data_IF_201141788163
#
_entry.id   IF_201141788163
#
_cell.length_a   1.000
_cell.length_b   1.000
_cell.length_c   1.000
_cell.angle_alpha   90.00
_cell.angle_beta   90.00
_cell.angle_gamma   90.00
#
_symmetry.space_group_name_H-M   'P 1'
#
loop_
_entity.id
_entity.type
_entity.pdbx_description
1 polymer ?
#
# COMPACT_ATOMS: atom_id res chain seq x y z
N UNK A 1 2.50 -41.50 -48.52
CA UNK A 1 2.78 -41.64 -47.28
C UNK A 1 2.06 -40.09 -46.73
N UNK A 2 1.52 -39.88 -45.93
CA UNK A 2 0.66 -38.60 -45.61
C UNK A 2 1.61 -38.56 -44.13
N UNK A 3 1.82 -37.17 -43.76
CA UNK A 3 2.00 -36.58 -42.57
C UNK A 3 1.96 -35.28 -42.59
N UNK A 4 0.94 -34.94 -41.73
CA UNK A 4 -0.29 -33.41 -41.39
C UNK A 4 0.80 -32.38 -40.92
N UNK A 5 1.21 -31.11 -41.44
CA UNK A 5 1.32 -29.99 -40.82
C UNK A 5 0.06 -29.65 -40.02
N UNK A 6 0.51 -29.46 -38.38
CA UNK A 6 -0.75 -28.66 -37.50
C UNK A 6 -0.07 -27.07 -37.38
N UNK A 7 -0.45 -25.86 -38.58
CA UNK A 7 -0.29 -24.70 -37.94
C UNK A 7 -1.78 -24.42 -37.07
N UNK A 8 -2.14 -23.74 -36.26
CA UNK A 8 -3.32 -22.87 -35.59
C UNK A 8 -2.78 -21.48 -35.59
N UNK A 9 -3.83 -21.29 -36.72
CA UNK A 9 -3.86 -19.68 -36.96
C UNK A 9 -5.10 -19.23 -35.75
N UNK A 10 -4.51 -18.10 -34.73
CA UNK A 10 -5.38 -17.66 -34.05
C UNK A 10 -5.94 -16.44 -35.00
N UNK A 11 -7.00 -16.63 -35.79
CA UNK A 11 -7.81 -15.83 -36.06
C UNK A 11 -8.39 -14.67 -35.01
N UNK A 12 -8.24 -13.50 -34.79
CA UNK A 12 -8.30 -12.22 -33.78
C UNK A 12 -10.22 -11.99 -34.56
N UNK A 13 -10.71 -12.71 -34.43
CA UNK A 13 -12.17 -11.33 -35.14
C UNK A 13 -12.41 -10.17 -34.34
N UNK A 14 -11.90 -8.55 -35.16
CA UNK A 14 -12.08 -7.63 -34.67
C UNK A 14 -13.75 -7.88 -34.79
N UNK A 15 -14.95 -7.50 -33.60
CA UNK A 15 -15.75 -6.94 -33.13
C UNK A 15 -16.27 -5.47 -33.29
N UNK A 16 -16.28 -4.66 -34.05
CA UNK A 16 -16.20 -2.80 -33.93
C UNK A 16 -18.10 -3.38 -33.76
N UNK A 17 -18.62 -3.30 -32.07
CA UNK A 17 -20.12 -2.61 -31.93
C UNK A 17 -19.95 -1.27 -31.82
N UNK A 18 -20.68 -0.87 -32.63
CA UNK A 18 -21.02 1.01 -32.63
C UNK A 18 -21.71 1.65 -31.15
N UNK A 19 -21.09 2.50 -30.74
CA UNK A 19 -21.56 3.13 -29.36
C UNK A 19 -22.49 3.62 -29.74
N UNK A 20 -24.05 2.77 -29.59
CA UNK A 20 -25.29 3.16 -29.33
C UNK A 20 -25.00 4.22 -28.23
N UNK A 21 -25.33 5.56 -28.06
CA UNK A 21 -25.54 6.30 -27.11
C UNK A 21 -26.83 6.16 -26.53
N UNK A 22 -26.95 5.33 -25.21
CA UNK A 22 -28.30 4.98 -24.85
C UNK A 22 -29.23 6.25 -23.99
N UNK A 23 -29.80 7.14 -24.18
CA UNK A 23 -30.47 8.17 -23.33
C UNK A 23 -31.11 6.96 -22.50
N UNK A 24 -30.94 7.67 -21.20
CA UNK A 24 -31.79 7.34 -20.07
C UNK A 24 -32.79 6.78 -19.94
N UNK A 25 -33.52 6.02 -19.81
CA UNK A 25 -34.65 5.37 -19.94
C UNK A 25 -35.69 6.04 -18.74
N UNK A 26 -36.68 6.30 -18.82
CA UNK A 26 -37.75 7.15 -18.74
C UNK A 26 -37.25 6.71 -16.61
N UNK A 27 -37.55 5.45 -16.47
CA UNK A 27 -37.44 4.51 -15.40
C UNK A 27 -36.11 4.60 -14.61
N UNK A 28 -34.58 5.59 -15.21
CA UNK A 28 -33.55 5.40 -14.62
C UNK A 28 -34.14 7.16 -13.98
N UNK A 29 -34.79 7.89 -15.06
CA UNK A 29 -34.74 9.42 -14.65
C UNK A 29 -35.43 9.32 -13.52
N UNK A 30 -36.85 8.73 -13.18
CA UNK A 30 -37.22 8.44 -11.90
C UNK A 30 -37.17 8.16 -10.52
N UNK A 31 -35.98 7.11 -10.83
CA UNK A 31 -35.70 6.44 -9.91
C UNK A 31 -34.66 7.59 -9.30
N UNK A 32 -33.55 8.29 -10.25
CA UNK A 32 -32.76 9.11 -9.88
C UNK A 32 -32.97 10.48 -9.09
N UNK A 33 -34.23 10.73 -9.74
CA UNK A 33 -35.12 12.09 -9.06
C UNK A 33 -35.85 12.06 -7.79
N UNK A 34 -36.45 10.16 -7.38
CA UNK A 34 -36.44 9.82 -6.15
C UNK A 34 -35.94 9.86 -5.27
N UNK A 35 -34.33 9.31 -5.52
CA UNK A 35 -33.31 9.73 -4.65
C UNK A 35 -32.97 11.04 -4.05
N UNK A 36 -32.58 11.78 -5.07
CA UNK A 36 -32.79 13.00 -4.79
C UNK A 36 -33.62 13.65 -4.14
N UNK A 37 -35.33 13.29 -3.86
CA UNK A 37 -35.58 13.53 -2.64
C UNK A 37 -35.58 13.33 -1.57
N UNK A 38 -35.22 11.90 -1.57
CA UNK A 38 -34.76 11.30 0.08
C UNK A 38 -33.73 11.88 0.17
N UNK A 39 -32.50 12.40 -0.08
CA UNK A 39 -31.51 12.76 0.39
C UNK A 39 -31.53 14.38 0.52
N UNK A 40 -32.95 15.05 -0.03
CA UNK A 40 -33.24 16.20 0.78
C UNK A 40 -33.62 16.26 1.84
N UNK A 41 -34.91 15.51 1.86
CA UNK A 41 -35.62 15.44 3.38
C UNK A 41 -34.89 14.71 4.69
N UNK A 42 -33.48 13.77 4.15
CA UNK A 42 -32.36 13.95 5.17
C UNK A 42 -31.83 15.07 5.69
N UNK A 43 -31.60 15.88 4.67
CA UNK A 43 -31.19 17.39 4.67
C UNK A 43 -31.69 18.18 5.53
N UNK A 44 -32.78 18.45 5.38
CA UNK A 44 -34.01 18.80 5.84
C UNK A 44 -34.35 18.50 7.44
N UNK A 45 -34.57 16.95 7.77
CA UNK A 45 -34.20 16.72 8.70
C UNK A 45 -33.07 17.24 9.92
N UNK A 46 -31.88 16.86 9.31
CA UNK A 46 -30.57 16.68 9.97
C UNK A 46 -30.72 18.61 10.22
N UNK A 47 -30.78 19.44 9.34
CA UNK A 47 -30.39 21.10 9.34
C UNK A 47 -32.05 21.47 10.65
N UNK A 48 -33.11 20.87 10.78
CA UNK A 48 -34.44 21.40 11.37
C UNK A 48 -33.43 20.52 13.17
N UNK A 49 -33.08 19.41 12.95
CA UNK A 49 -32.41 19.08 14.54
C UNK A 49 -31.49 20.07 15.16
N UNK A 50 -30.24 20.71 14.27
CA UNK A 50 -29.31 21.57 14.66
C UNK A 50 -29.81 22.74 14.50
N UNK A 51 -31.34 22.95 13.75
CA UNK A 51 -31.66 24.38 14.65
C UNK A 51 -32.52 24.06 15.61
N UNK A 52 -32.74 22.97 16.05
CA UNK A 52 -33.43 23.18 17.43
C UNK A 52 -32.90 22.91 19.03
N UNK A 53 -31.66 23.33 18.46
CA UNK A 53 -30.52 23.67 20.05
C UNK A 53 -30.47 25.36 20.16
N UNK A 54 -31.87 25.12 21.39
CA UNK A 54 -31.94 26.49 21.65
C UNK A 54 -31.09 26.87 22.51
N UNK A 55 -30.86 28.31 21.78
CA UNK A 55 -30.15 29.12 23.11
C UNK A 55 -30.63 28.99 24.23
N UNK A 56 -29.20 28.83 25.50
CA UNK A 56 -30.09 28.80 26.81
C UNK A 56 -30.49 30.21 26.86
N UNK A 57 -31.57 30.54 27.93
CA UNK A 57 -32.19 31.64 28.37
C UNK A 57 -31.44 32.61 29.16
N UNK A 58 -31.85 33.92 28.92
CA UNK A 58 -30.35 34.55 30.09
C UNK A 58 -30.98 34.61 31.42
N UNK A 59 -29.77 34.08 32.05
CA UNK A 59 -30.41 34.00 33.96
C UNK A 59 -31.36 35.46 33.87
N UNK A 60 -32.60 34.96 34.38
CA UNK A 60 -33.58 36.03 35.20
C UNK A 60 -33.01 35.71 36.66
N UNK A 61 -32.78 37.09 37.45
CA UNK A 61 -32.46 37.23 38.86
C UNK A 61 -32.96 36.36 39.13
N UNK A 62 -32.69 36.31 40.66
CA UNK A 62 -33.44 35.69 42.14
C UNK A 62 -34.26 34.57 42.25
N UNK A 63 -32.81 33.36 42.56
CA UNK A 63 -33.77 32.39 43.40
C UNK A 63 -32.77 31.88 44.08
N UNK A 64 -32.36 31.21 45.27
CA UNK A 64 -31.57 31.04 46.37
C UNK A 64 -30.47 29.69 45.57
N UNK A 65 -29.11 29.94 45.35
CA UNK A 65 -28.46 29.05 44.83
C UNK A 65 -28.25 27.42 45.59
N UNK A 66 -28.62 27.45 46.80
CA UNK A 66 -28.66 26.10 47.40
C UNK A 66 -29.36 24.91 47.19
N UNK A 67 -30.41 25.42 46.67
CA UNK A 67 -31.08 24.29 46.57
C UNK A 67 -31.11 23.42 45.41
N UNK A 68 -31.10 24.22 44.36
CA UNK A 68 -30.52 23.41 43.05
C UNK A 68 -28.99 22.69 42.83
N UNK A 69 -28.41 23.16 43.76
CA UNK A 69 -26.84 22.44 43.91
C UNK A 69 -27.14 20.93 45.12
N UNK A 70 -28.21 21.13 45.99
CA UNK A 70 -28.47 19.73 47.11
C UNK A 70 -29.30 19.63 46.00
N UNK A 71 -30.27 19.56 45.11
CA UNK A 71 -30.86 18.51 44.14
C UNK A 71 -30.06 17.81 43.26
N UNK A 72 -28.93 18.61 42.72
CA UNK A 72 -28.07 17.98 41.57
C UNK A 72 -27.04 16.74 42.34
N UNK A 73 -26.74 16.91 43.81
CA UNK A 73 -25.89 16.15 44.32
C UNK A 73 -26.86 14.91 44.90
N UNK A 74 -28.26 14.92 45.09
CA UNK A 74 -29.35 14.45 45.40
C UNK A 74 -29.04 13.21 44.25
N UNK A 75 -29.57 13.52 43.03
CA UNK A 75 -29.45 13.56 41.87
C UNK A 75 -27.82 12.38 41.19
N UNK A 76 -27.27 13.04 41.53
CA UNK A 76 -25.93 12.48 41.29
C UNK A 76 -25.28 11.11 41.99
N UNK A 77 -26.14 11.38 43.50
CA UNK A 77 -25.65 10.07 44.42
C UNK A 77 -26.73 8.84 44.30
N UNK A 78 -28.30 9.03 44.04
CA UNK A 78 -29.11 8.37 43.36
C UNK A 78 -28.37 7.59 42.03
N UNK A 79 -28.24 8.16 41.02
CA UNK A 79 -27.47 7.43 39.70
C UNK A 79 -26.15 6.64 40.48
N UNK A 80 -25.54 7.22 41.39
CA UNK A 80 -24.44 6.57 42.18
C UNK A 80 -25.05 5.38 42.86
N UNK A 81 -26.09 4.97 43.04
CA UNK A 81 -26.23 4.13 44.08
C UNK A 81 -27.34 2.79 43.14
N UNK A 82 -26.61 2.18 43.02
CA UNK A 82 -26.92 1.01 42.50
C UNK A 82 -26.22 -0.04 42.40
N UNK A 83 -25.28 -0.90 42.76
CA UNK A 83 -24.07 -1.95 42.45
C UNK A 83 -22.96 -1.68 42.56
N UNK A 84 -21.61 -2.50 43.17
CA UNK A 84 -20.32 -2.69 42.53
C UNK A 84 -20.54 -3.03 41.62
N UNK A 85 -20.94 -1.90 40.56
CA UNK A 85 -20.44 -2.38 38.64
C UNK A 85 -19.15 -2.63 38.43
N UNK A 86 -18.55 -4.08 38.60
CA UNK A 86 -17.33 -4.54 38.46
C UNK A 86 -16.52 -3.42 37.21
N UNK A 87 -15.77 -2.49 38.00
CA UNK A 87 -15.18 -1.85 37.07
C UNK A 87 -14.23 -2.16 36.51
N UNK A 88 -13.43 -3.65 35.98
CA UNK A 88 -12.77 -4.41 35.47
C UNK A 88 -13.53 -4.64 33.90
N UNK A 89 -14.94 -5.25 34.26
CA UNK A 89 -15.95 -5.40 32.75
C UNK A 89 -15.96 -4.17 31.93
N UNK A 90 -16.12 -3.11 32.50
CA UNK A 90 -16.06 -1.58 31.78
C UNK A 90 -14.62 -1.02 31.21
N UNK A 91 -13.74 -1.38 32.26
CA UNK A 91 -11.88 -1.60 31.76
C UNK A 91 -11.80 -2.11 30.91
N UNK A 92 -12.31 -3.73 30.93
CA UNK A 92 -11.73 -4.55 29.88
C UNK A 92 -12.67 -4.42 28.54
N UNK A 93 -13.99 -4.22 28.69
CA UNK A 93 -14.95 -3.23 27.45
C UNK A 93 -14.39 -2.12 26.71
N UNK A 94 -14.02 -1.08 27.54
CA UNK A 94 -13.07 -0.37 27.26
C UNK A 94 -11.60 -0.62 26.35
N UNK A 95 -11.29 -1.44 27.22
CA UNK A 95 -9.42 -1.74 27.04
C UNK A 95 -9.73 -2.82 24.98
N UNK A 96 -10.62 -3.56 25.26
CA UNK A 96 -10.87 -4.48 24.38
C UNK A 96 -11.46 -3.56 22.97
N UNK A 97 -12.59 -2.79 23.23
CA UNK A 97 -12.84 -1.72 22.27
C UNK A 97 -12.10 -1.00 21.78
N UNK A 98 -11.10 -0.02 22.40
CA UNK A 98 -9.72 0.89 22.12
C UNK A 98 -8.37 -0.09 21.42
N UNK A 99 -8.45 -1.21 22.03
CA UNK A 99 -7.66 -2.46 21.80
C UNK A 99 -7.41 -2.97 19.68
N UNK A 100 -8.93 -2.81 19.76
CA UNK A 100 -9.26 -3.24 18.35
C UNK A 100 -9.60 -2.53 17.30
N UNK A 101 -9.96 -0.88 17.66
CA UNK A 101 -9.68 0.17 17.56
C UNK A 101 -8.69 0.75 16.80
N UNK A 102 -7.75 1.08 17.38
CA UNK A 102 -6.62 1.55 17.56
C UNK A 102 -5.57 0.64 16.33
N UNK A 103 -6.15 -0.93 16.24
CA UNK A 103 -4.99 -1.34 15.19
C UNK A 103 -5.51 -1.44 13.86
N UNK A 104 -6.82 -0.91 13.87
CA UNK A 104 -7.52 -0.44 12.24
C UNK A 104 -6.87 0.72 11.45
N UNK A 105 -6.13 1.60 11.95
CA UNK A 105 -5.41 2.83 11.61
C UNK A 105 -3.89 2.32 11.58
N UNK A 106 -3.44 1.00 12.11
CA UNK A 106 -2.11 0.60 12.26
C UNK A 106 -2.35 -0.39 10.60
N UNK A 107 -3.22 -1.03 9.96
CA UNK A 107 -3.11 -1.72 9.18
C UNK A 107 -3.37 -1.16 7.66
N UNK A 108 -4.12 0.15 7.86
CA UNK A 108 -3.61 1.38 6.56
C UNK A 108 -2.17 1.28 6.04
N UNK A 109 -2.21 0.98 4.50
CA UNK A 109 -0.79 1.23 4.37
C UNK A 109 -0.24 2.34 3.98
N UNK A 110 0.85 2.75 4.31
CA UNK A 110 1.36 3.77 4.25
C UNK A 110 2.02 4.30 2.31
N UNK A 111 1.65 5.71 1.79
CA UNK A 111 1.03 5.52 0.27
C UNK A 111 2.22 6.51 0.54
N UNK A 112 3.27 6.33 -0.81
CA UNK A 112 3.89 7.17 -1.34
C UNK A 112 3.72 7.05 -2.69
N UNK A 113 4.58 8.52 -3.14
CA UNK A 113 4.60 8.68 -4.39
C UNK A 113 6.02 9.32 -5.02
N UNK A 114 6.69 8.65 -5.47
CA UNK A 114 8.54 9.26 -5.93
C UNK A 114 8.14 9.62 -7.55
N UNK A 115 8.88 10.91 -7.97
CA UNK A 115 9.40 10.91 -9.42
C UNK A 115 10.40 11.23 -9.42
N UNK A 116 11.40 10.83 -10.75
CA UNK A 116 12.38 11.35 -10.93
C UNK A 116 12.53 11.91 -12.22
N UNK A 117 13.21 13.12 -12.42
CA UNK A 117 13.18 14.10 -13.78
C UNK A 117 14.44 14.68 -14.30
N UNK A 118 14.77 14.57 -15.18
CA UNK A 118 16.59 15.17 -15.88
C UNK A 118 16.04 16.00 -16.34
N UNK A 119 17.42 16.71 -16.09
CA UNK A 119 17.16 17.82 -16.69
C UNK A 119 18.13 18.09 -16.73
N UNK A 120 18.30 18.15 -18.61
CA UNK A 120 20.20 18.24 -19.32
C UNK A 120 20.28 19.48 -20.59
N UNK A 121 21.65 20.02 -20.00
CA UNK A 121 21.58 21.11 -21.77
C UNK A 121 23.02 20.49 -22.18
N UNK A 122 23.03 20.51 -23.47
CA UNK A 122 23.90 20.28 -24.56
C UNK A 122 24.81 21.52 -24.84
N UNK A 123 26.08 21.37 -25.59
CA UNK A 123 26.58 22.66 -26.42
C UNK A 123 25.42 22.78 -28.01
N UNK A 124 25.83 23.88 -28.64
CA UNK A 124 25.94 24.37 -29.92
C UNK A 124 24.73 23.39 -30.39
N UNK A 125 23.61 24.43 -30.70
CA UNK A 125 22.18 23.83 -31.38
C UNK A 125 20.82 24.48 -30.27
N UNK A 126 19.90 24.26 -31.36
CA UNK A 126 18.71 23.86 -30.74
C UNK A 126 18.65 22.83 -30.07
N UNK A 127 18.28 22.91 -29.23
CA UNK A 127 17.94 21.50 -28.04
C UNK A 127 16.70 21.11 -27.84
N UNK A 128 16.24 19.75 -28.23
CA UNK A 128 15.09 19.42 -27.75
C UNK A 128 14.84 17.97 -26.89
N UNK A 129 13.66 17.26 -26.28
CA UNK A 129 14.31 16.79 -25.09
C UNK A 129 14.83 16.73 -23.77
N UNK A 130 15.45 18.07 -23.75
CA UNK A 130 15.86 18.52 -22.62
C UNK A 130 15.78 17.99 -21.04
N UNK A 131 14.34 17.82 -20.77
CA UNK A 131 13.74 17.37 -19.97
C UNK A 131 13.00 16.10 -20.17
N UNK A 132 13.57 14.83 -18.96
CA UNK A 132 13.49 13.07 -19.43
C UNK A 132 12.41 13.16 -18.14
N UNK A 133 11.08 12.78 -17.84
CA UNK A 133 11.00 12.23 -17.19
C UNK A 133 11.01 10.50 -17.00
N UNK A 134 11.67 10.35 -15.90
CA UNK A 134 12.40 9.31 -16.11
C UNK A 134 11.48 7.95 -15.75
N UNK A 135 11.02 8.49 -14.32
CA UNK A 135 10.70 7.44 -13.27
C UNK A 135 9.10 7.84 -12.27
N UNK A 136 8.12 7.08 -12.60
CA UNK A 136 7.18 8.03 -11.06
C UNK A 136 6.94 6.44 -10.54
N UNK A 137 6.87 6.30 -9.37
CA UNK A 137 6.37 5.27 -8.85
C UNK A 137 5.71 6.00 -7.59
N UNK A 138 4.43 4.50 -7.14
CA UNK A 138 3.94 4.62 -6.29
C UNK A 138 3.69 3.33 -5.41
N UNK A 139 4.02 3.62 -4.36
CA UNK A 139 4.37 2.42 -3.14
C UNK A 139 3.63 2.76 -2.14
N UNK A 140 3.03 1.19 -1.95
CA UNK A 140 2.17 1.03 -0.74
C UNK A 140 3.16 -0.58 0.26
N UNK A 141 3.20 0.09 1.39
CA UNK A 141 3.58 -0.39 2.34
C UNK A 141 2.65 -0.69 3.66
N UNK A 142 2.79 -1.80 4.69
CA UNK A 142 1.71 -2.36 5.01
C UNK A 142 2.17 -2.80 6.42
N UNK A 143 2.58 -2.65 7.39
CA UNK A 143 2.67 -3.91 8.58
C UNK A 143 1.44 -4.54 8.68
N UNK A 144 1.60 -5.71 8.59
CA UNK A 144 -0.25 -6.89 8.54
C UNK A 144 0.29 -7.20 9.92
N UNK A 145 1.17 -7.77 10.34
CA UNK A 145 1.00 -8.25 12.14
C UNK A 145 2.38 -7.75 12.54
N UNK A 146 2.52 -7.71 13.72
CA UNK A 146 4.18 -7.54 14.11
C UNK A 146 5.32 -8.27 13.73
N UNK A 147 5.09 -8.64 12.53
CA UNK A 147 6.69 -9.91 12.49
C UNK A 147 5.94 -10.24 10.48
N UNK A 148 4.94 -9.58 9.99
CA UNK A 148 4.63 -9.78 8.67
C UNK A 148 4.24 -8.43 8.25
N UNK A 149 4.81 -8.04 7.13
CA UNK A 149 4.82 -7.02 6.39
C UNK A 149 4.68 -7.27 4.89
N UNK A 150 3.90 -6.53 3.96
CA UNK A 150 4.15 -6.27 2.52
C UNK A 150 4.51 -4.92 2.40
N UNK A 151 4.78 -5.14 0.76
CA UNK A 151 5.68 -3.77 0.36
C UNK A 151 5.13 -4.48 -1.28
N UNK A 152 4.60 -3.13 -1.70
CA UNK A 152 4.18 -2.88 -3.75
C UNK A 152 4.27 -2.03 -3.58
N UNK A 153 5.26 -1.99 -4.83
CA UNK A 153 5.57 -0.48 -5.71
C UNK A 153 5.65 -1.07 -7.41
N UNK A 154 4.70 0.30 -7.67
CA UNK A 154 4.54 0.51 -9.11
C UNK A 154 4.51 1.78 -9.57
N UNK A 155 5.95 1.06 -10.94
CA UNK A 155 6.14 2.21 -11.70
C UNK A 155 5.69 2.63 -12.76
N UNK A 156 5.73 3.74 -13.11
CA UNK A 156 5.47 4.02 -14.62
C UNK A 156 6.58 5.00 -15.30
N UNK A 157 7.18 4.29 -16.16
CA UNK A 157 8.20 4.63 -17.04
C UNK A 157 8.13 4.71 -18.61
N UNK A 158 8.56 5.96 -19.00
CA UNK A 158 8.47 5.97 -20.80
C UNK A 158 6.70 5.84 -21.24
N UNK A 159 6.02 5.79 -20.28
CA UNK A 159 4.37 5.63 -20.31
C UNK A 159 3.82 4.27 -20.31
N UNK A 160 4.74 3.28 -19.95
CA UNK A 160 4.61 2.09 -19.49
C UNK A 160 4.44 1.92 -18.18
N UNK A 161 3.24 1.32 -17.56
CA UNK A 161 3.33 0.83 -16.29
C UNK A 161 3.52 -0.42 -16.25
N UNK A 162 4.17 -0.51 -15.17
CA UNK A 162 5.63 -2.08 -14.77
C UNK A 162 5.24 -2.11 -13.17
N UNK A 163 4.98 -3.29 -12.60
CA UNK A 163 4.91 -3.56 -11.48
C UNK A 163 6.18 -3.97 -11.11
N UNK A 164 7.55 -2.59 -10.53
CA UNK A 164 8.66 -3.12 -10.18
C UNK A 164 8.65 -3.93 -8.69
N UNK A 165 8.49 -3.99 -7.86
CA UNK A 165 8.21 -5.08 -6.62
C UNK A 165 6.93 -5.19 -6.00
N UNK A 166 6.89 -6.78 -5.13
CA UNK A 166 5.69 -6.69 -4.92
C UNK A 166 5.88 -8.21 -4.27
N UNK A 167 6.23 -7.85 -2.72
CA UNK A 167 6.01 -9.17 -1.86
C UNK A 167 6.10 -8.37 -0.71
N UNK A 168 5.73 -9.97 0.51
CA UNK A 168 5.74 -9.65 1.71
C UNK A 168 7.02 -10.68 2.40
N UNK A 169 7.02 -10.27 3.61
CA UNK A 169 8.06 -10.84 4.30
C UNK A 169 7.94 -11.12 6.22
N UNK A 170 8.38 -12.21 6.49
CA UNK A 170 8.03 -12.33 7.71
C UNK A 170 9.30 -12.35 8.20
N UNK A 171 9.35 -12.19 9.55
CA UNK A 171 11.00 -12.11 10.42
C UNK A 171 9.91 -12.57 11.71
N UNK A 172 11.42 -12.90 12.65
CA UNK A 172 11.47 -14.43 13.78
C UNK A 172 10.90 -15.39 13.31
N UNK A 173 10.83 -15.54 12.52
CA UNK A 173 10.65 -16.84 12.25
C UNK A 173 11.82 -18.17 13.25
N UNK A 174 11.09 -19.08 13.37
CA UNK A 174 11.87 -20.33 14.10
C UNK A 174 13.63 -20.30 13.57
N UNK A 175 14.53 -20.35 14.65
CA UNK A 175 16.08 -19.97 14.07
C UNK A 175 16.34 -18.61 13.66
N UNK A 176 15.72 -18.05 14.09
CA UNK A 176 15.74 -16.16 13.74
C UNK A 176 15.81 -15.77 12.23
N UNK A 177 15.01 -16.31 11.56
CA UNK A 177 15.38 -16.45 10.36
C UNK A 177 14.12 -15.50 9.44
N UNK A 178 14.37 -14.61 8.57
CA UNK A 178 13.75 -14.15 7.51
C UNK A 178 13.48 -14.68 6.67
N UNK A 179 11.76 -14.62 6.12
CA UNK A 179 11.40 -15.37 5.17
C UNK A 179 10.96 -14.27 4.20
N UNK A 180 11.42 -13.68 3.08
CA UNK A 180 10.87 -12.76 1.60
C UNK A 180 9.91 -13.72 0.67
N UNK A 181 8.86 -13.30 0.65
CA UNK A 181 8.22 -14.11 -1.22
C UNK A 181 7.24 -13.11 -1.74
N UNK A 182 7.93 -13.12 -3.11
CA UNK A 182 7.84 -12.61 -4.00
C UNK A 182 8.31 -11.93 -5.41
N UNK A 183 8.14 -10.55 -5.60
CA UNK A 183 8.81 -10.10 -6.56
C UNK A 183 9.98 -8.64 -6.19
N UNK A 184 10.81 -9.60 -6.33
CA UNK A 184 11.94 -8.13 -5.86
C UNK A 184 13.00 -8.07 -6.70
N UNK A 185 14.20 -7.16 -6.28
CA UNK A 185 15.34 -7.07 -6.85
C UNK A 185 16.29 -8.51 -5.75
N UNK A 186 17.09 -8.93 -6.62
CA UNK A 186 17.92 -10.32 -5.95
C UNK A 186 18.93 -9.10 -5.42
N UNK A 187 19.46 -9.60 -4.14
CA UNK A 187 20.72 -9.30 -3.50
C UNK A 187 22.37 -9.32 -3.83
N UNK A 188 22.63 -8.68 -4.87
CA UNK A 188 23.35 -9.00 -5.81
C UNK A 188 24.15 -7.64 -6.44
N UNK A 189 25.35 -7.49 -5.16
CA UNK A 189 25.80 -6.31 -5.31
C UNK A 189 25.39 -5.25 -4.30
N UNK A 190 25.97 -4.13 -4.24
CA UNK A 190 24.85 -2.76 -3.52
C UNK A 190 24.19 -2.28 -4.53
N UNK A 191 24.33 -1.86 -6.07
CA UNK A 191 23.48 -1.06 -6.63
C UNK A 191 22.22 -1.82 -6.74
N UNK A 192 22.35 -3.27 -7.05
CA UNK A 192 21.49 -4.13 -8.01
C UNK A 192 20.04 -3.94 -6.72
N UNK A 193 20.37 -3.29 -5.49
CA UNK A 193 18.78 -3.08 -4.86
C UNK A 193 17.95 -2.00 -4.49
N UNK A 194 19.00 -0.97 -5.03
CA UNK A 194 18.58 0.77 -5.23
C UNK A 194 17.22 0.58 -6.48
N UNK A 195 16.60 1.62 -6.37
CA UNK A 195 15.49 1.88 -7.39
C UNK A 195 16.40 3.40 -8.10
N UNK A 196 16.22 3.32 -8.82
CA UNK A 196 16.32 4.41 -10.18
C UNK A 196 16.72 5.61 -9.36
N UNK A 197 15.82 6.29 -8.75
CA UNK A 197 15.65 7.09 -7.83
C UNK A 197 16.18 7.04 -6.84
N UNK A 198 16.78 6.32 -6.25
CA UNK A 198 18.05 5.94 -4.92
C UNK A 198 18.90 5.46 -5.42
N UNK A 199 19.66 5.70 -6.56
CA UNK A 199 21.05 5.46 -6.71
C UNK A 199 21.80 6.90 -6.97
N UNK A 200 22.95 6.92 -6.75
CA UNK A 200 23.29 7.83 -6.18
C UNK A 200 24.34 8.58 -7.37
N UNK A 201 24.07 7.92 -8.31
CA UNK A 201 24.52 8.47 -9.88
C UNK A 201 23.47 8.53 -10.53
N UNK A 202 23.35 9.51 -12.23
CA UNK A 202 22.24 9.70 -12.52
C UNK A 202 21.91 8.08 -13.29
N UNK A 203 22.74 7.47 -13.65
CA UNK A 203 22.26 6.35 -14.18
C UNK A 203 22.76 5.17 -13.61
N UNK A 204 22.40 3.44 -14.05
CA UNK A 204 22.53 2.32 -13.80
C UNK A 204 24.52 2.60 -14.48
N UNK A 205 25.37 1.98 -13.55
CA UNK A 205 26.47 1.91 -13.94
C UNK A 205 26.23 0.23 -15.68
N UNK A 206 26.69 0.76 -16.37
CA UNK A 206 26.98 -0.06 -17.68
C UNK A 206 27.03 -1.73 -17.23
N UNK A 207 27.79 -1.76 -16.21
CA UNK A 207 28.08 -2.96 -15.89
C UNK A 207 26.76 -3.87 -15.32
N UNK A 208 26.20 -3.44 -14.65
CA UNK A 208 24.68 -3.54 -13.78
C UNK A 208 23.26 -4.21 -15.23
N UNK A 209 23.47 -2.90 -16.07
CA UNK A 209 22.39 -3.18 -16.89
C UNK A 209 23.04 -3.83 -18.33
N UNK A 210 24.41 -4.28 -18.48
CA UNK A 210 24.86 -5.16 -20.01
C UNK A 210 24.41 -5.68 -18.98
N UNK A 211 24.55 -6.79 -18.21
CA UNK A 211 24.49 -8.19 -17.60
C UNK A 211 23.32 -8.51 -17.16
N UNK A 212 22.74 -7.37 -16.03
CA UNK A 212 21.04 -7.93 -15.74
C UNK A 212 20.34 -7.27 -16.06
N UNK A 213 20.01 -6.39 -17.31
CA UNK A 213 18.88 -5.77 -17.51
C UNK A 213 19.01 -4.32 -17.44
N UNK A 214 18.62 -3.67 -17.65
CA UNK A 214 17.96 -2.12 -17.69
C UNK A 214 17.58 -2.05 -16.17
N UNK A 215 16.65 -2.49 -15.86
CA UNK A 215 15.65 -2.77 -14.31
C UNK A 215 16.70 -3.49 -13.33
N UNK A 216 18.08 -4.35 -13.95
CA UNK A 216 18.60 -4.89 -12.69
C UNK A 216 18.11 -6.10 -12.57
N UNK A 217 19.01 -7.11 -11.89
CA UNK A 217 18.14 -8.30 -11.57
C UNK A 217 17.27 -8.91 -10.79
N UNK A 218 15.97 -8.71 -11.22
CA UNK A 218 14.88 -9.13 -10.27
C UNK A 218 14.16 -10.18 -10.85
N UNK A 219 13.21 -10.71 -9.79
CA UNK A 219 13.03 -11.98 -9.96
C UNK A 219 11.58 -12.16 -8.83
N UNK A 220 10.72 -13.09 -9.30
CA UNK A 220 10.20 -13.81 -8.12
C UNK A 220 9.73 -14.72 -7.97
N UNK A 221 10.68 -14.67 -6.62
CA UNK A 221 10.31 -16.03 -5.49
C UNK A 221 10.75 -15.88 -3.88
N UNK A 222 11.63 -16.82 -3.25
CA UNK A 222 11.57 -16.97 -2.38
C UNK A 222 13.37 -16.37 -1.67
N UNK A 223 13.14 -15.55 -0.61
CA UNK A 223 14.48 -15.62 -0.36
C UNK A 223 14.23 -15.37 1.58
N UNK A 224 15.66 -16.12 2.13
CA UNK A 224 15.69 -16.56 3.19
C UNK A 224 16.77 -15.74 3.59
N UNK A 225 16.92 -15.21 4.95
CA UNK A 225 18.08 -14.33 5.49
C UNK A 225 18.26 -14.69 7.29
N UNK A 226 19.10 -15.25 7.62
CA UNK A 226 19.72 -15.26 8.95
C UNK A 226 21.23 -14.71 9.27
N UNK A 227 21.19 -13.73 10.38
CA UNK A 227 22.37 -13.28 11.38
C UNK A 227 22.48 -14.31 12.16
N UNK A 228 24.09 -14.82 12.33
CA UNK A 228 24.12 -15.71 13.81
C UNK A 228 25.37 -15.13 14.36
N UNK A 229 25.59 -15.51 15.75
CA UNK A 229 27.02 -15.09 16.32
C UNK A 229 27.71 -16.54 15.99
N UNK A 230 29.05 -16.31 16.96
CA UNK A 230 30.28 -17.35 16.49
C UNK A 230 31.69 -16.53 17.02
N UNK A 231 32.37 -17.27 16.46
CA UNK A 231 33.66 -16.39 16.20
C UNK A 231 33.37 -15.44 15.04
N UNK A 232 33.46 -14.37 15.56
CA UNK A 232 32.53 -13.06 14.83
C UNK A 232 30.79 -13.11 14.66
N UNK A 233 30.67 -12.11 13.68
CA UNK A 233 29.33 -11.98 13.23
C UNK A 233 28.80 -12.57 11.61
N UNK A 234 27.42 -13.40 11.41
CA UNK A 234 27.68 -13.71 9.85
C UNK A 234 26.25 -13.55 9.33
N UNK A 235 26.46 -13.20 8.44
CA UNK A 235 24.87 -13.31 7.84
C UNK A 235 24.95 -13.80 6.62
N UNK A 236 23.77 -14.47 6.31
CA UNK A 236 23.71 -15.44 5.19
C UNK A 236 21.88 -14.85 4.64
N UNK A 237 22.36 -14.89 3.33
CA UNK A 237 21.01 -14.26 2.56
C UNK A 237 21.27 -15.81 1.46
N UNK A 238 19.86 -16.40 1.43
CA UNK A 238 19.75 -17.54 0.52
C UNK A 238 18.50 -17.43 -0.46
N UNK A 239 18.78 -17.28 -1.84
CA UNK A 239 17.23 -16.46 -2.88
C UNK A 239 17.21 -17.83 -3.95
N UNK A 240 16.14 -17.59 -3.87
CA UNK A 240 15.58 -18.91 -4.98
C UNK A 240 14.42 -17.91 -5.77
N UNK A 241 14.60 -17.81 -7.23
CA UNK A 241 13.99 -16.87 -8.06
C UNK A 241 13.75 -16.98 -9.11
N UNK A 242 12.78 -16.80 -9.99
CA UNK A 242 12.23 -17.42 -11.61
C UNK A 242 13.36 -16.59 -12.26
N UNK A 243 14.18 -16.89 -13.04
CA UNK A 243 14.71 -16.22 -13.94
C UNK A 243 13.16 -15.47 -15.21
N UNK A 244 13.78 -13.97 -15.14
CA UNK A 244 11.99 -13.32 -15.83
C UNK A 244 12.94 -11.79 -16.33
N UNK A 245 13.82 -10.92 -15.45
CA UNK A 245 13.97 -9.53 -15.95
C UNK A 245 15.72 -9.56 -16.56
N UNK A 246 16.14 -11.06 -16.39
CA UNK A 246 17.65 -11.80 -16.69
C UNK A 246 18.02 -12.14 -17.99
N UNK A 247 17.23 -11.65 -19.07
CA UNK A 247 17.71 -11.61 -20.63
C UNK A 247 19.13 -12.14 -21.06
N UNK A 248 19.53 -11.07 -20.35
CA UNK A 248 21.14 -10.48 -20.83
C UNK A 248 22.14 -12.13 -20.30
N UNK A 249 21.97 -12.76 -18.85
CA UNK A 249 22.36 -13.33 -18.04
C UNK A 249 21.81 -14.91 -18.47
N UNK A 250 21.11 -15.44 -18.16
CA UNK A 250 20.05 -16.83 -18.33
C UNK A 250 19.09 -16.93 -19.56
N UNK A 251 18.90 -15.71 -20.29
CA UNK A 251 17.94 -16.30 -21.55
C UNK A 251 16.95 -15.80 -21.07
N UNK A 252 16.21 -15.30 -20.31
CA UNK A 252 14.71 -15.21 -19.57
C UNK A 252 14.23 -16.64 -19.94
N UNK A 253 15.12 -17.59 -18.91
CA UNK A 253 14.66 -19.10 -19.66
C UNK A 253 13.76 -19.96 -18.92
N UNK A 254 13.48 -18.85 -17.43
CA UNK A 254 12.12 -19.39 -16.96
C UNK A 254 12.49 -20.24 -15.72
N UNK A 255 13.74 -20.70 -16.03
CA UNK A 255 14.63 -21.63 -15.09
C UNK A 255 14.71 -21.00 -13.24
N UNK A 256 14.35 -21.83 -12.37
CA UNK A 256 14.97 -21.13 -10.87
C UNK A 256 16.72 -20.93 -11.08
N UNK A 257 16.81 -19.62 -10.59
CA UNK A 257 18.53 -19.08 -10.51
C UNK A 257 18.54 -18.92 -8.99
N UNK A 258 19.55 -19.31 -8.51
CA UNK A 258 20.21 -19.72 -7.16
C UNK A 258 20.75 -18.50 -6.39
N UNK A 259 21.08 -17.29 -5.86
CA UNK A 259 21.74 -16.22 -5.44
C UNK A 259 22.09 -16.80 -3.62
N UNK A 260 23.90 -17.45 -3.38
CA UNK A 260 24.03 -16.92 -2.14
C UNK A 260 24.89 -15.95 -1.62
N UNK A 261 24.69 -15.45 -0.45
CA UNK A 261 25.27 -14.48 -0.07
C UNK A 261 25.70 -14.53 1.21
N UNK A 262 27.19 -14.26 1.84
CA UNK A 262 27.82 -14.59 3.22
C UNK A 262 28.24 -13.45 3.54
N UNK A 263 28.09 -12.81 4.38
CA UNK A 263 29.10 -12.03 5.24
C UNK A 263 29.39 -11.99 5.91
N UNK A 264 30.88 -12.13 6.38
CA UNK A 264 31.42 -11.95 7.67
C UNK A 264 32.38 -11.23 8.49
N UNK A 265 31.78 -10.45 9.81
CA UNK A 265 32.39 -9.67 10.41
C UNK A 265 33.31 -9.95 11.83
N UNK A 266 34.41 -10.09 11.78
CA UNK A 266 35.31 -10.68 12.37
C UNK A 266 36.05 -9.60 13.84
#
# INVERSE_FOLDING_TARGET
>A
MIRTLCAVLFAVAVFTTPAVSQQPTKRQVDSLAAQVRQLRAKLDSVVAATGRQQPAPPPSAAAPVGDDLARLRAAASAAAGGAGADTTRAADTLAQAFGRERNQAQLNPEIGVTGDIRGYATGRGVQRDNFDPREFEVGFQSALDPYSHTKIFISLEGGHISVEEGYAYWTGLPGHIRLDAGKYRQQFGELNRWHLHAVPETEYPLAITTFLGEDGLSGTGISLYRAFGGFGTHELTAQVTRSASDSELFGNSGRPTYLLHLLNFW
#
